data_IF_910928617591
#
_entry.id   IF_910928617591
#
_cell.length_a   1.000
_cell.length_b   1.000
_cell.length_c   1.000
_cell.angle_alpha   90.00
_cell.angle_beta   90.00
_cell.angle_gamma   90.00
#
_symmetry.space_group_name_H-M   'P 1'
#
loop_
_entity.id
_entity.type
_entity.pdbx_description
1 polymer ?
#
# COMPACT_ATOMS: atom_id res chain seq x y z
N UNK A 1 -9.93 -3.63 39.34
CA UNK A 1 -9.23 -4.06 38.53
C UNK A 1 -9.52 -3.28 37.46
N UNK A 2 -8.67 -2.57 36.39
CA UNK A 2 -9.13 -1.20 35.33
C UNK A 2 -9.05 -2.50 34.40
N UNK A 3 -10.17 -2.49 33.49
CA UNK A 3 -10.03 -3.15 31.92
C UNK A 3 -8.60 -3.12 31.00
N UNK A 4 -8.35 -3.68 30.84
CA UNK A 4 -6.89 -3.79 29.88
C UNK A 4 -7.59 -3.63 28.62
N UNK A 5 -6.67 -2.53 28.14
CA UNK A 5 -7.08 -2.31 26.87
C UNK A 5 -6.85 -3.49 25.80
N UNK A 6 -8.14 -3.76 24.25
CA UNK A 6 -8.12 -4.41 23.76
C UNK A 6 -7.14 -4.24 23.01
N UNK A 7 -6.06 -5.72 22.07
CA UNK A 7 -5.43 -4.97 20.94
C UNK A 7 -6.29 -4.33 19.92
N UNK A 8 -5.37 -2.98 19.71
CA UNK A 8 -6.17 -1.94 18.82
C UNK A 8 -5.72 -2.66 17.77
N UNK A 9 -6.98 -2.85 16.87
CA UNK A 9 -7.09 -3.07 15.05
C UNK A 9 -6.12 -1.91 14.33
N UNK A 10 -5.25 -2.49 13.42
CA UNK A 10 -4.05 -2.01 13.41
C UNK A 10 -5.29 -0.62 11.76
N UNK A 11 -5.70 0.04 11.98
CA UNK A 11 -6.38 0.83 11.05
C UNK A 11 -5.91 1.58 10.14
N UNK A 12 -6.76 0.84 9.19
CA UNK A 12 -6.20 0.55 7.52
C UNK A 12 -6.51 2.61 6.86
N UNK A 13 -5.04 3.01 6.58
CA UNK A 13 -5.23 4.25 5.77
C UNK A 13 -5.07 4.25 4.50
N UNK A 14 -6.36 3.55 4.20
CA UNK A 14 -7.26 3.55 2.61
C UNK A 14 -6.01 4.29 1.75
N UNK A 15 -5.58 5.67 2.59
CA UNK A 15 -4.33 6.53 1.31
C UNK A 15 -3.52 6.25 0.79
N UNK A 16 -2.73 5.42 1.84
CA UNK A 16 -1.09 5.05 1.78
C UNK A 16 -1.36 4.15 0.79
N UNK A 17 -2.69 3.16 0.87
CA UNK A 17 -2.98 2.06 -0.40
C UNK A 17 -3.00 2.23 -1.93
N UNK A 18 -4.48 3.65 -1.48
CA UNK A 18 -4.75 3.89 -3.01
C UNK A 18 -3.21 4.52 -3.47
N UNK A 19 -2.44 5.79 -2.94
CA UNK A 19 -1.46 5.91 -3.28
C UNK A 19 -0.52 5.50 -3.65
N UNK A 20 -0.31 4.32 -3.63
CA UNK A 20 1.00 3.30 -3.38
C UNK A 20 0.75 2.57 -4.85
N UNK A 21 -1.03 2.15 -4.61
CA UNK A 21 -1.43 1.28 -5.80
C UNK A 21 -1.43 2.27 -7.16
N UNK A 22 -1.33 3.37 -7.31
CA UNK A 22 -1.74 3.88 -8.42
C UNK A 22 -0.37 4.72 -8.80
N UNK A 23 0.69 4.57 -7.84
CA UNK A 23 1.74 5.05 -8.29
C UNK A 23 2.26 4.10 -8.89
N UNK A 24 2.25 2.69 -7.77
CA UNK A 24 3.01 1.38 -8.41
C UNK A 24 2.35 0.94 -9.87
N UNK A 25 1.15 1.26 -10.15
CA UNK A 25 0.24 0.58 -11.59
C UNK A 25 0.47 1.60 -12.70
N UNK A 26 1.30 3.32 -12.54
CA UNK A 26 1.77 3.76 -13.72
C UNK A 26 2.95 3.15 -14.09
N UNK A 27 4.09 3.52 -13.02
CA UNK A 27 5.29 2.97 -13.52
C UNK A 27 5.56 1.53 -13.91
N UNK A 28 4.63 0.26 -12.78
CA UNK A 28 4.85 -0.72 -13.48
C UNK A 28 4.31 -0.74 -14.78
N UNK A 29 3.02 -0.31 -15.21
CA UNK A 29 2.94 -0.28 -16.64
C UNK A 29 3.62 0.29 -17.44
N UNK A 30 4.61 1.32 -17.09
CA UNK A 30 5.55 1.73 -18.15
C UNK A 30 6.90 0.57 -18.42
N UNK A 31 7.07 -0.02 -17.27
CA UNK A 31 8.17 -0.79 -17.39
C UNK A 31 7.69 -2.07 -17.90
N UNK A 32 6.41 -2.72 -17.59
CA UNK A 32 5.94 -3.65 -17.98
C UNK A 32 5.62 -3.71 -19.69
N UNK A 33 5.13 -2.08 -20.10
CA UNK A 33 5.15 -1.72 -21.79
C UNK A 33 6.57 -2.11 -22.30
N UNK A 34 7.31 -1.60 -21.33
CA UNK A 34 9.00 -2.07 -22.28
C UNK A 34 9.46 -3.07 -22.37
N UNK A 35 8.89 -4.11 -21.73
CA UNK A 35 8.98 -5.60 -21.89
C UNK A 35 8.62 -6.36 -22.34
N UNK A 36 6.95 -5.62 -23.27
CA UNK A 36 6.00 -6.18 -23.64
C UNK A 36 4.88 -7.06 -23.01
N UNK A 37 4.89 -6.61 -21.38
CA UNK A 37 3.78 -6.65 -20.82
C UNK A 37 3.55 -5.95 -19.78
N UNK A 38 2.81 -4.77 -20.68
CA UNK A 38 2.20 -3.37 -20.25
C UNK A 38 0.70 -4.04 -18.84
N UNK A 39 -0.08 -4.93 -19.07
CA UNK A 39 -1.06 -4.99 -17.65
C UNK A 39 -0.33 -6.34 -16.99
N UNK A 40 0.80 -6.89 -16.57
CA UNK A 40 1.28 -7.63 -16.17
C UNK A 40 2.48 -6.10 -15.06
N UNK A 41 2.78 -5.68 -15.91
CA UNK A 41 3.66 -4.97 -15.55
C UNK A 41 2.93 -3.53 -14.22
N UNK A 42 1.71 -3.56 -14.66
CA UNK A 42 0.92 -2.41 -14.43
C UNK A 42 0.46 -3.38 -12.32
N UNK A 43 -0.46 -4.24 -12.96
CA UNK A 43 -0.36 -5.09 -12.02
C UNK A 43 0.39 -5.64 -10.64
N UNK A 44 1.61 -6.02 -11.30
CA UNK A 44 2.98 -5.90 -10.03
C UNK A 44 2.97 -4.27 -9.71
N UNK A 45 3.22 -3.67 -10.27
CA UNK A 45 3.59 -2.41 -9.74
C UNK A 45 2.88 -1.79 -8.89
N UNK A 46 1.12 -2.20 -8.78
CA UNK A 46 0.36 -1.54 -8.14
C UNK A 46 0.48 -2.66 -6.94
N UNK A 47 0.63 -3.53 -6.79
CA UNK A 47 0.85 -4.47 -5.85
C UNK A 47 2.56 -4.35 -5.05
N UNK A 48 3.11 -4.09 -5.32
CA UNK A 48 5.01 -3.15 -5.04
C UNK A 48 4.29 -2.01 -4.40
N UNK A 49 3.61 -0.73 -4.81
CA UNK A 49 3.90 0.14 -4.91
C UNK A 49 2.68 0.75 -3.34
N UNK A 50 1.34 -0.73 -3.70
CA UNK A 50 0.48 -0.73 -2.22
C UNK A 50 1.38 -1.21 -1.40
N UNK A 51 2.05 -2.16 -1.36
CA UNK A 51 2.65 -2.59 -0.29
C UNK A 51 3.94 -1.58 0.08
N UNK A 52 4.75 -1.17 -0.38
CA UNK A 52 5.46 -0.01 0.01
C UNK A 52 5.17 0.83 0.92
N UNK A 53 4.04 1.24 0.16
CA UNK A 53 3.55 3.10 1.33
C UNK A 53 2.76 2.70 2.39
N UNK A 54 2.17 0.99 2.42
CA UNK A 54 1.79 0.63 3.58
C UNK A 54 2.65 0.66 4.46
N UNK A 55 4.18 0.06 4.32
CA UNK A 55 5.15 0.19 5.19
C UNK A 55 5.95 1.30 5.59
N UNK A 56 6.02 2.34 4.37
CA UNK A 56 6.80 3.53 4.50
C UNK A 56 5.53 4.32 5.08
N UNK A 57 4.09 4.47 5.04
CA UNK A 57 3.25 4.99 5.76
C UNK A 57 2.15 4.55 6.37
N UNK A 58 2.56 3.26 7.53
CA UNK A 58 1.49 3.04 8.37
C UNK A 58 0.99 3.98 8.93
N UNK A 59 -0.40 3.91 8.80
CA UNK A 59 -0.90 5.09 9.67
C UNK A 59 -0.82 5.23 10.66
N UNK A 60 -1.28 6.78 10.94
CA UNK A 60 -0.54 7.44 12.08
C UNK A 60 -1.32 6.14 13.80
N UNK A 61 -0.29 5.67 14.29
CA UNK A 61 -0.68 4.67 15.47
C UNK A 61 -1.21 6.08 16.49
N UNK A 62 -2.33 5.85 16.82
CA UNK A 62 -3.04 6.30 17.60
C UNK A 62 -2.68 6.59 18.86
N UNK A 63 -1.53 6.97 19.26
CA UNK A 63 -1.14 7.88 20.85
C UNK A 63 -2.15 7.13 21.39
N UNK A 64 -2.40 6.28 22.78
CA UNK A 64 -3.58 6.71 23.39
C UNK A 64 -3.28 7.74 24.33
#
# INVERSE_FOLDING_TARGET
>A
MAPKPNPTKPHRNGRGLFLGAMLGAVVGFLAGRAMGAAVIGMVLGALIGAALLYRVNPGPRKKP
#
